data_IF_703287280234
#
_entry.id   IF_703287280234
#
_cell.length_a   1.000
_cell.length_b   1.000
_cell.length_c   1.000
_cell.angle_alpha   90.00
_cell.angle_beta   90.00
_cell.angle_gamma   90.00
#
_symmetry.space_group_name_H-M   'P 1'
#
loop_
_entity.id
_entity.type
_entity.pdbx_description
1 polymer ?
#
# COMPACT_ATOMS: atom_id res chain seq x y z
N UNK A 1 11.09 11.72 -22.44
CA UNK A 1 12.23 12.76 -21.82
C UNK A 1 12.60 13.35 -20.56
N UNK A 2 13.96 13.54 -20.34
CA UNK A 2 14.41 13.84 -18.74
C UNK A 2 13.79 15.22 -18.11
N UNK A 3 12.77 14.70 -17.47
CA UNK A 3 12.46 16.13 -16.43
C UNK A 3 13.30 16.65 -15.70
N UNK A 4 13.82 17.97 -15.17
CA UNK A 4 14.82 18.54 -15.36
C UNK A 4 14.36 19.73 -13.88
N UNK A 5 14.75 19.79 -12.46
CA UNK A 5 15.22 21.19 -11.74
C UNK A 5 16.52 21.62 -12.13
N UNK A 6 15.86 22.81 -12.71
CA UNK A 6 16.84 23.58 -12.57
C UNK A 6 17.13 24.83 -11.92
N UNK A 7 19.00 24.88 -11.63
CA UNK A 7 19.14 25.47 -9.89
C UNK A 7 19.90 26.44 -11.26
N UNK A 8 19.44 27.66 -11.30
CA UNK A 8 20.56 28.52 -11.21
C UNK A 8 21.02 29.41 -10.32
N UNK A 9 22.29 28.85 -9.84
CA UNK A 9 23.19 29.45 -8.41
C UNK A 9 23.64 28.35 -7.72
N UNK A 10 24.92 28.78 -7.45
CA UNK A 10 25.81 28.10 -6.67
C UNK A 10 24.54 28.23 -5.33
N UNK A 11 24.44 26.93 -4.70
CA UNK A 11 24.09 26.61 -3.49
C UNK A 11 24.84 24.58 -3.49
N UNK A 12 25.74 24.79 -2.33
CA UNK A 12 26.17 23.61 -1.65
C UNK A 12 25.41 23.32 -0.41
N UNK A 13 24.40 22.53 -0.38
CA UNK A 13 23.72 22.20 0.71
C UNK A 13 23.95 20.41 0.43
N UNK A 14 24.90 20.03 1.30
CA UNK A 14 24.80 18.77 1.94
C UNK A 14 23.37 18.81 2.90
N UNK A 15 22.34 18.16 2.61
CA UNK A 15 21.37 17.70 3.64
C UNK A 15 20.83 16.67 2.83
N UNK A 16 21.18 15.70 3.65
CA UNK A 16 20.76 13.85 3.83
C UNK A 16 19.61 14.32 4.95
N UNK A 17 18.42 15.05 4.14
CA UNK A 17 17.14 14.76 4.83
C UNK A 17 16.64 13.83 4.21
N UNK A 18 16.03 12.63 4.69
CA UNK A 18 15.33 11.64 4.04
C UNK A 18 14.06 12.35 4.16
N UNK A 19 13.67 12.35 2.95
CA UNK A 19 12.18 12.88 2.15
C UNK A 19 11.15 11.98 3.43
N UNK A 20 10.73 12.80 4.45
CA UNK A 20 9.79 12.49 5.01
C UNK A 20 8.10 12.85 4.12
N UNK A 21 6.96 11.92 3.96
CA UNK A 21 6.05 12.39 3.53
C UNK A 21 5.62 13.15 4.43
N UNK A 22 4.00 14.47 4.21
CA UNK A 22 3.59 14.98 4.76
C UNK A 22 2.18 15.21 4.15
N UNK A 23 1.25 14.50 4.47
CA UNK A 23 -0.39 14.22 4.03
C UNK A 23 -1.49 15.37 4.78
N UNK A 24 -0.05 16.01 5.66
CA UNK A 24 -1.09 17.60 6.07
C UNK A 24 -0.24 19.06 5.63
N UNK A 25 0.29 18.72 4.14
CA UNK A 25 0.51 20.18 3.44
C UNK A 25 -0.26 20.46 2.56
N UNK A 26 -1.18 19.75 2.23
CA UNK A 26 -2.46 20.05 1.11
C UNK A 26 -2.02 19.80 -0.30
N UNK A 27 -1.24 19.39 -0.21
CA UNK A 27 -0.86 18.76 -1.55
C UNK A 27 -1.98 17.20 -1.92
N UNK A 28 -2.32 16.72 -0.82
CA UNK A 28 -3.18 15.79 -0.42
C UNK A 28 -4.89 15.67 -0.51
N UNK A 29 -5.67 15.10 -0.99
CA UNK A 29 -7.43 14.86 -0.69
C UNK A 29 -7.52 13.61 -0.44
N UNK A 30 -8.12 13.67 1.05
CA UNK A 30 -8.03 11.91 1.60
C UNK A 30 -9.43 11.48 0.62
N UNK A 31 -9.25 10.46 0.45
CA UNK A 31 -10.30 9.23 0.07
C UNK A 31 -10.63 8.30 0.58
N UNK A 32 -10.13 7.87 1.65
CA UNK A 32 -10.37 6.66 2.62
C UNK A 32 -9.47 7.11 3.49
N UNK A 33 -10.44 7.20 4.63
CA UNK A 33 -10.10 7.15 5.93
C UNK A 33 -10.31 6.45 6.76
N UNK A 34 -10.16 4.90 7.14
CA UNK A 34 -10.71 3.39 8.00
C UNK A 34 -9.72 3.93 9.16
N UNK A 35 -10.27 4.12 10.30
CA UNK A 35 -9.73 3.71 11.75
C UNK A 35 -10.34 2.56 12.39
N UNK A 36 -11.16 1.98 12.21
CA UNK A 36 -11.72 0.37 12.36
C UNK A 36 -12.76 0.98 13.87
N UNK A 37 -12.93 1.58 14.26
CA UNK A 37 -13.43 2.80 15.55
C UNK A 37 -14.64 2.63 15.85
N UNK A 38 -15.18 2.51 14.75
CA UNK A 38 -17.06 2.57 14.73
C UNK A 38 -17.25 1.34 15.04
N UNK A 39 -18.26 1.31 16.40
CA UNK A 39 -18.58 0.27 17.32
C UNK A 39 -19.77 -0.14 16.37
N UNK A 40 -20.11 -2.18 16.43
CA UNK A 40 -21.37 -2.62 16.33
C UNK A 40 -21.16 -2.70 15.02
N UNK A 41 -19.95 -2.89 14.26
CA UNK A 41 -19.57 -3.43 12.82
C UNK A 41 -19.85 -5.03 12.35
N UNK A 42 -20.41 -5.61 11.71
CA UNK A 42 -20.67 -6.90 11.30
C UNK A 42 -20.54 -7.32 10.34
N UNK A 43 -20.19 -8.66 9.83
CA UNK A 43 -20.31 -9.12 7.93
C UNK A 43 -21.73 -9.67 8.39
N UNK A 44 -22.07 -9.33 6.95
CA UNK A 44 -23.08 -9.84 6.25
C UNK A 44 -23.14 -11.79 6.02
N UNK A 45 -23.59 -12.32 6.67
CA UNK A 45 -23.25 -13.91 6.38
C UNK A 45 -23.57 -14.43 4.61
N UNK A 46 -23.81 -13.91 4.22
CA UNK A 46 -24.54 -14.42 2.37
C UNK A 46 -23.50 -12.82 1.50
N UNK A 47 -23.55 -12.13 2.17
CA UNK A 47 -22.61 -11.50 0.86
C UNK A 47 -21.08 -11.25 1.36
N UNK A 48 -20.98 -11.33 2.63
CA UNK A 48 -19.65 -11.17 3.72
C UNK A 48 -19.23 -9.84 3.43
N UNK A 49 -20.13 -9.00 3.32
CA UNK A 49 -19.89 -7.62 2.98
C UNK A 49 -20.23 -6.69 4.76
N UNK A 50 -19.12 -6.16 4.84
CA UNK A 50 -19.13 -5.04 6.19
C UNK A 50 -20.27 -4.59 6.03
N UNK A 51 -21.35 -3.96 7.30
CA UNK A 51 -22.07 -3.57 7.28
C UNK A 51 -22.17 -1.76 7.11
N UNK A 52 -21.16 -1.11 7.05
CA UNK A 52 -20.76 0.25 6.25
C UNK A 52 -21.11 -0.11 4.55
N UNK A 53 -20.82 -1.12 4.11
CA UNK A 53 -20.41 -1.45 2.39
C UNK A 53 -18.71 -1.09 2.79
N UNK A 54 -17.96 -0.87 3.08
CA UNK A 54 -16.47 -0.19 2.54
C UNK A 54 -15.63 -1.66 2.79
N UNK A 55 -15.79 -2.77 3.28
CA UNK A 55 -14.59 -3.72 3.08
C UNK A 55 -15.49 -5.34 2.69
N UNK A 56 -14.85 -5.84 2.29
CA UNK A 56 -15.49 -7.37 1.62
C UNK A 56 -14.69 -8.31 2.05
N UNK A 57 -14.97 -8.77 3.19
CA UNK A 57 -14.25 -10.25 3.71
C UNK A 57 -14.05 -11.32 2.97
N UNK A 58 -13.26 -11.97 2.78
CA UNK A 58 -13.45 -12.94 1.87
C UNK A 58 -14.90 -14.68 2.00
N UNK A 59 -15.13 -14.73 1.14
CA UNK A 59 -16.15 -15.50 1.33
C UNK A 59 -15.71 -16.92 2.16
N UNK A 60 -15.19 -17.85 1.43
CA UNK A 60 -14.53 -19.11 1.53
C UNK A 60 -13.83 -19.36 0.47
N UNK A 61 -12.81 -19.27 0.50
CA UNK A 61 -11.86 -19.64 -0.41
C UNK A 61 -10.62 -20.18 -0.60
N UNK A 62 -10.79 -21.71 -0.53
CA UNK A 62 -10.04 -22.74 0.10
C UNK A 62 -8.51 -22.61 -1.24
N UNK A 63 -7.41 -22.59 -0.62
CA UNK A 63 -6.06 -22.34 -2.08
C UNK A 63 -5.18 -23.39 -1.01
N UNK A 64 -4.19 -24.26 -1.70
CA UNK A 64 -3.31 -24.83 -1.16
C UNK A 64 -2.11 -24.48 -1.12
N UNK A 65 -1.24 -24.85 -0.09
CA UNK A 65 0.46 -23.76 -0.39
C UNK A 65 0.64 -25.57 -0.08
N UNK A 66 1.70 -25.59 -0.87
CA UNK A 66 2.23 -26.68 -0.97
C UNK A 66 1.21 -28.13 -1.05
N UNK A 67 0.94 -29.15 -0.32
CA UNK A 67 0.20 -30.03 -0.36
C UNK A 67 -0.81 -29.72 1.32
N UNK A 68 -0.78 -28.53 1.67
CA UNK A 68 -1.83 -28.21 2.76
C UNK A 68 -2.82 -27.46 2.26
N UNK A 69 -4.44 -27.11 2.43
CA UNK A 69 -5.17 -26.69 2.08
C UNK A 69 -5.42 -25.49 3.53
N UNK A 70 -5.31 -24.22 3.05
CA UNK A 70 -6.07 -23.20 3.52
C UNK A 70 -7.34 -22.61 3.28
N UNK A 71 -7.92 -21.95 4.49
CA UNK A 71 -9.19 -21.41 3.49
C UNK A 71 -9.23 -20.02 4.09
N UNK A 72 -9.38 -19.23 3.46
CA UNK A 72 -9.71 -17.51 3.71
C UNK A 72 -11.23 -17.48 3.87
N UNK A 73 -11.76 -16.73 5.26
CA UNK A 73 -12.73 -16.79 5.85
C UNK A 73 -13.04 -15.12 6.48
N UNK A 74 -14.19 -15.04 5.93
CA UNK A 74 -14.84 -13.81 7.00
C UNK A 74 -15.09 -13.85 8.15
N UNK A 75 -15.18 -15.04 9.26
CA UNK A 75 -15.23 -15.37 10.65
C UNK A 75 -13.47 -15.01 11.02
N UNK A 76 -12.61 -15.00 10.24
CA UNK A 76 -11.40 -14.65 10.70
C UNK A 76 -10.78 -13.60 10.55
N UNK A 77 -12.07 -12.35 9.79
CA UNK A 77 -11.70 -11.15 10.37
C UNK A 77 -12.50 -10.45 11.36
N UNK A 78 -12.16 -9.90 12.12
CA UNK A 78 -12.45 -9.26 13.46
C UNK A 78 -12.69 -7.99 13.79
N UNK A 79 -13.81 -7.06 14.31
CA UNK A 79 -13.51 -5.53 14.57
C UNK A 79 -13.49 -6.10 15.92
N UNK A 80 -12.47 -5.49 16.17
CA UNK A 80 -12.44 -5.34 17.85
C UNK A 80 -12.88 -4.00 18.28
N UNK A 81 -14.25 -3.90 18.88
CA UNK A 81 -14.77 -2.81 19.22
C UNK A 81 -14.28 -1.92 20.45
N UNK A 82 -13.58 -2.62 21.39
CA UNK A 82 -12.50 -2.17 22.84
C UNK A 82 -11.38 -1.53 22.13
N UNK A 83 -10.22 -2.11 21.61
CA UNK A 83 -9.23 -1.40 20.85
C UNK A 83 -9.65 -0.56 19.97
N UNK A 84 -10.50 -0.55 18.60
CA UNK A 84 -10.80 0.61 17.75
C UNK A 84 -10.19 -0.17 16.61
N UNK A 85 -9.58 -1.18 16.35
CA UNK A 85 -8.83 -2.28 15.55
C UNK A 85 -9.71 -3.91 14.54
N UNK A 86 -9.29 -3.63 13.52
CA UNK A 86 -9.10 -4.42 12.81
C UNK A 86 -8.36 -5.93 13.04
N UNK A 87 -9.06 -7.11 13.41
CA UNK A 87 -7.69 -8.22 13.48
C UNK A 87 -8.03 -9.27 12.19
N UNK A 88 -7.08 -9.67 11.95
CA UNK A 88 -6.94 -10.77 10.58
C UNK A 88 -6.38 -11.61 11.07
N UNK A 89 -7.10 -13.08 11.85
CA UNK A 89 -7.00 -14.14 12.15
C UNK A 89 -6.35 -15.40 11.59
N UNK A 90 -5.08 -15.82 11.70
CA UNK A 90 -4.88 -17.21 11.08
C UNK A 90 -4.82 -18.06 12.31
N UNK A 91 -5.44 -18.98 12.39
CA UNK A 91 -6.11 -19.88 13.78
C UNK A 91 -6.03 -21.13 12.41
N UNK A 92 -5.11 -22.75 13.17
CA UNK A 92 -4.94 -23.91 12.90
C UNK A 92 -6.41 -24.43 13.66
N UNK A 93 -6.58 -25.47 12.51
CA UNK A 93 -7.64 -26.45 13.11
C UNK A 93 -7.76 -27.83 12.63
N UNK A 94 -8.31 -28.83 13.75
CA UNK A 94 -8.30 -30.22 13.43
C UNK A 94 -9.88 -30.34 13.24
N UNK A 95 -10.04 -30.09 12.24
CA UNK A 95 -11.54 -30.89 12.19
C UNK A 95 -13.03 -30.26 12.56
N UNK A 96 -12.49 -29.53 13.53
CA UNK A 96 -13.61 -29.10 14.35
C UNK A 96 -14.62 -27.93 13.91
N UNK A 97 -14.15 -26.94 13.37
CA UNK A 97 -14.37 -25.80 12.48
C UNK A 97 -14.92 -25.72 11.05
N UNK A 98 -14.79 -27.02 10.78
CA UNK A 98 -15.16 -26.87 9.31
C UNK A 98 -16.63 -27.10 9.08
N UNK A 99 -18.08 -26.22 9.09
CA UNK A 99 -19.03 -26.39 8.70
C UNK A 99 -19.46 -27.32 7.85
N UNK A 100 -20.54 -28.10 8.42
CA UNK A 100 -20.53 -29.55 7.41
C UNK A 100 -21.73 -29.63 6.02
N UNK A 101 -21.71 -27.87 5.97
CA UNK A 101 -22.55 -27.99 4.60
C UNK A 101 -22.00 -26.55 3.99
N UNK A 102 -20.24 -27.47 3.37
CA UNK A 102 -19.72 -26.58 2.67
C UNK A 102 -19.48 -26.83 1.23
N UNK A 103 -21.04 -26.23 0.42
CA UNK A 103 -21.17 -26.33 -0.64
C UNK A 103 -20.33 -25.15 -1.71
N UNK A 104 -19.32 -24.16 -1.12
CA UNK A 104 -18.38 -23.75 -1.92
C UNK A 104 -16.38 -24.02 -1.84
N UNK A 105 -16.25 -25.47 -1.30
CA UNK A 105 -14.95 -25.75 -1.49
C UNK A 105 -14.91 -26.55 -2.31
N UNK A 106 -14.25 -26.74 -3.33
CA UNK A 106 -13.78 -27.80 -4.64
C UNK A 106 -13.49 -28.80 -3.84
N UNK A 107 -14.05 -29.78 -5.10
CA UNK A 107 -13.80 -31.36 -4.33
C UNK A 107 -12.60 -31.53 -3.65
N UNK A 108 -11.38 -31.16 -4.71
CA UNK A 108 -9.86 -31.50 -4.63
C UNK A 108 -9.44 -30.77 -3.07
N UNK A 109 -10.47 -29.84 -2.65
CA UNK A 109 -9.75 -29.42 -1.10
C UNK A 109 -10.61 -30.31 -0.31
N UNK A 110 -11.73 -30.91 -0.30
CA UNK A 110 -12.25 -31.77 0.55
C UNK A 110 -11.44 -33.07 0.00
N UNK A 111 -10.52 -33.56 -0.91
CA UNK A 111 -9.96 -34.54 -0.68
C UNK A 111 -8.14 -34.70 -0.08
N UNK A 112 -8.06 -33.43 -0.26
CA UNK A 112 -7.09 -32.67 0.38
C UNK A 112 -6.89 -32.95 2.17
N UNK A 113 -8.19 -32.46 2.56
CA UNK A 113 -8.27 -32.60 4.12
C UNK A 113 -8.51 -33.68 4.84
N UNK A 114 -9.32 -34.69 3.63
CA UNK A 114 -9.25 -36.16 4.27
C UNK A 114 -7.72 -36.82 4.32
N UNK A 115 -6.97 -36.21 4.04
CA UNK A 115 -5.33 -37.00 3.91
C UNK A 115 -4.27 -36.74 4.46
N UNK A 116 -4.65 -35.38 5.42
CA UNK A 116 -3.66 -34.44 5.90
C UNK A 116 -4.19 -34.33 7.58
N UNK A 117 -5.04 -34.43 7.52
CA UNK A 117 -6.13 -33.81 8.86
C UNK A 117 -5.55 -32.58 9.30
N UNK A 118 -4.75 -31.25 8.66
CA UNK A 118 -4.47 -30.19 9.50
C UNK A 118 -4.75 -29.46 8.19
N UNK A 119 -5.46 -28.01 8.44
CA UNK A 119 -5.61 -26.69 7.43
C UNK A 119 -5.69 -25.85 8.46
N UNK A 120 -5.70 -24.40 7.77
CA UNK A 120 -5.67 -23.29 8.47
C UNK A 120 -6.73 -22.70 8.14
N UNK A 121 -7.03 -21.41 8.99
CA UNK A 121 -8.24 -20.33 8.88
C UNK A 121 -7.14 -19.30 8.67
N UNK A 122 -7.81 -18.44 8.14
CA UNK A 122 -7.03 -17.08 7.60
C UNK A 122 -8.31 -16.24 7.39
N UNK A 123 -7.90 -14.77 7.45
CA UNK A 123 -8.50 -13.13 7.15
C UNK A 123 -7.92 -12.91 6.03
N UNK A 124 -8.66 -12.63 5.24
CA UNK A 124 -8.85 -11.22 3.36
C UNK A 124 -9.78 -10.73 3.82
N UNK A 125 -9.38 -9.57 3.22
CA UNK A 125 -10.12 -8.27 3.26
C UNK A 125 -9.95 -7.34 1.65
N UNK A 126 -10.65 -7.17 1.20
CA UNK A 126 -10.78 -6.32 -0.09
C UNK A 126 -11.54 -5.19 -0.13
N UNK A 127 -10.86 -4.03 -0.27
CA UNK A 127 -11.83 -2.51 0.08
C UNK A 127 -12.76 -2.66 -1.37
N UNK A 128 -13.98 -2.53 -0.83
CA UNK A 128 -15.04 -2.90 -1.70
C UNK A 128 -15.76 -1.29 -2.18
N UNK A 129 -16.26 -0.24 -1.01
CA UNK A 129 -17.12 0.80 -1.07
C UNK A 129 -18.42 0.69 -2.46
N UNK A 130 -18.96 -0.27 -2.05
CA UNK A 130 -20.18 -0.82 -2.39
C UNK A 130 -20.95 0.11 -3.22
N UNK A 131 -21.29 -0.44 -4.12
CA UNK A 131 -22.15 1.13 -4.42
C UNK A 131 -23.80 0.05 -4.85
N UNK A 132 -24.71 -0.11 -4.01
CA UNK A 132 -25.88 -0.87 -4.12
C UNK A 132 -26.29 -0.74 -5.20
N UNK A 133 -26.27 0.76 -5.86
CA UNK A 133 -27.48 0.91 -7.22
C UNK A 133 -26.33 0.50 -8.78
N UNK A 134 -25.00 0.84 -8.29
CA UNK A 134 -24.28 0.24 -9.45
C UNK A 134 -23.78 -0.82 -9.46
N UNK A 135 -23.57 -1.82 -8.64
CA UNK A 135 -23.09 -2.76 -8.29
C UNK A 135 -21.84 -2.92 -8.63
N UNK A 136 -20.73 -1.77 -8.30
CA UNK A 136 -19.69 -1.58 -8.95
C UNK A 136 -18.96 -1.30 -7.55
N UNK A 137 -17.14 -1.47 -7.72
CA UNK A 137 -16.36 -1.72 -6.69
C UNK A 137 -15.54 -0.49 -7.14
N UNK A 138 -15.06 0.51 -6.05
CA UNK A 138 -13.88 1.37 -6.28
C UNK A 138 -13.08 0.75 -6.66
N UNK A 139 -12.42 1.46 -7.20
CA UNK A 139 -10.47 0.96 -8.08
C UNK A 139 -9.82 2.21 -7.77
N UNK A 140 -8.48 2.43 -7.44
CA UNK A 140 -7.62 3.57 -7.52
C UNK A 140 -6.73 3.30 -8.41
N UNK A 141 -6.64 4.25 -9.16
CA UNK A 141 -5.73 4.56 -10.22
C UNK A 141 -4.85 5.58 -9.51
N UNK A 142 -3.43 5.54 -9.46
CA UNK A 142 -2.71 6.39 -8.41
C UNK A 142 -2.63 6.75 -7.09
N UNK A 143 -1.93 7.20 -6.50
CA UNK A 143 -2.32 8.10 -5.31
C UNK A 143 -0.98 7.53 -4.04
N UNK A 144 -1.30 8.27 -3.02
CA UNK A 144 -0.68 7.51 -1.61
C UNK A 144 -1.57 6.43 -1.18
N UNK A 145 -1.23 5.19 -0.74
CA UNK A 145 -1.78 3.83 0.28
C UNK A 145 -1.07 3.84 1.87
N UNK A 146 -1.46 3.74 2.80
CA UNK A 146 -1.08 3.68 3.74
C UNK A 146 -1.94 2.77 4.66
N UNK A 147 -1.52 1.91 5.46
CA UNK A 147 -1.89 0.85 6.72
C UNK A 147 -0.68 0.96 7.61
N UNK A 148 -1.63 1.18 9.04
CA UNK A 148 -0.74 0.91 10.28
C UNK A 148 -0.71 0.08 11.04
N UNK A 149 -0.07 -1.16 11.45
CA UNK A 149 -0.36 -2.59 11.76
C UNK A 149 0.84 -2.84 12.56
N UNK A 150 0.62 -4.15 13.61
CA UNK A 150 1.14 -5.20 13.68
C UNK A 150 1.34 -6.09 13.32
N UNK A 151 2.58 -6.85 12.89
CA UNK A 151 2.76 -7.67 12.24
C UNK A 151 3.04 -9.37 12.92
N UNK A 152 2.08 -10.47 12.34
CA UNK A 152 2.60 -11.59 12.83
C UNK A 152 3.61 -11.98 12.38
N UNK A 153 4.61 -12.40 13.24
CA UNK A 153 5.95 -12.90 13.32
C UNK A 153 6.00 -14.44 13.18
N UNK A 154 4.92 -15.48 13.50
CA UNK A 154 5.45 -16.83 13.70
C UNK A 154 5.93 -17.47 12.18
N UNK A 155 6.93 -18.56 12.15
CA UNK A 155 7.37 -18.82 11.53
C UNK A 155 6.57 -19.67 10.24
N UNK A 156 6.54 -18.84 8.79
CA UNK A 156 5.52 -19.12 7.85
C UNK A 156 4.41 -17.49 7.98
N UNK A 157 4.31 -16.95 8.11
CA UNK A 157 2.99 -15.86 8.63
C UNK A 157 3.40 -15.06 6.94
N UNK A 158 2.29 -14.89 6.54
CA UNK A 158 2.57 -14.19 4.91
C UNK A 158 1.62 -13.14 4.96
N UNK A 159 1.51 -12.01 6.05
CA UNK A 159 0.70 -10.81 5.98
C UNK A 159 1.10 -10.14 4.75
N UNK A 160 0.14 -9.49 4.04
CA UNK A 160 0.38 -8.68 3.16
C UNK A 160 -0.73 -7.36 2.87
N UNK A 161 0.06 -6.21 2.59
CA UNK A 161 -1.17 -4.93 1.85
C UNK A 161 -0.70 -4.50 0.49
N UNK A 162 -1.25 -4.81 -0.35
CA UNK A 162 -1.44 -4.90 -1.45
C UNK A 162 -2.34 -3.99 -2.72
N UNK A 163 -2.05 -4.08 -3.94
CA UNK A 163 -2.75 -3.31 -4.78
C UNK A 163 -2.91 -4.49 -6.14
N UNK A 164 -3.90 -4.49 -6.63
CA UNK A 164 -4.41 -5.49 -7.41
C UNK A 164 -5.49 -5.16 -8.55
N UNK A 165 -5.28 -5.31 -9.97
CA UNK A 165 -6.11 -4.81 -10.94
C UNK A 165 -5.14 -4.86 -12.11
N UNK A 166 -5.83 -6.21 -13.20
CA UNK A 166 -5.14 -6.56 -14.53
C UNK A 166 -5.71 -5.90 -15.54
N UNK A 167 -4.78 -5.20 -16.08
CA UNK A 167 -5.79 -4.60 -17.68
C UNK A 167 -5.90 -5.87 -18.57
N UNK A 168 -6.34 -5.10 -19.70
CA UNK A 168 -7.26 -6.46 -21.12
C UNK A 168 -6.14 -7.54 -20.99
N UNK A 169 -5.12 -7.06 -21.11
CA UNK A 169 -3.62 -8.31 -21.37
C UNK A 169 -2.74 -8.19 -20.40
N UNK A 170 -3.04 -7.24 -19.47
CA UNK A 170 -1.81 -7.54 -18.45
C UNK A 170 -1.86 -8.01 -16.90
N UNK A 171 -1.00 -8.69 -16.63
CA UNK A 171 -1.21 -8.82 -14.92
C UNK A 171 -0.16 -7.30 -14.18
N UNK A 172 -0.66 -7.06 -13.16
CA UNK A 172 -0.26 -5.95 -12.64
C UNK A 172 -0.68 -5.57 -11.17
N UNK A 173 0.31 -5.59 -10.46
CA UNK A 173 0.04 -5.92 -8.99
C UNK A 173 1.51 -4.93 -8.12
N UNK A 174 1.00 -4.24 -6.98
CA UNK A 174 2.18 -3.51 -6.12
C UNK A 174 1.90 -4.16 -4.80
N UNK A 175 3.20 -4.55 -4.56
CA UNK A 175 3.19 -4.97 -3.31
C UNK A 175 3.69 -3.30 -2.05
N UNK A 176 3.12 -3.24 -1.12
CA UNK A 176 3.69 -2.13 -0.60
C UNK A 176 3.95 -2.47 1.21
N UNK A 177 3.70 -3.83 1.69
CA UNK A 177 3.83 -4.66 2.65
C UNK A 177 3.66 -6.05 2.17
N UNK A 178 5.07 -6.76 1.97
CA UNK A 178 4.99 -8.33 2.39
C UNK A 178 5.73 -8.74 3.33
N UNK A 179 5.44 -9.61 4.40
CA UNK A 179 6.58 -10.09 5.23
C UNK A 179 6.57 -11.44 4.87
N UNK A 180 7.37 -12.39 4.84
CA UNK A 180 7.86 -13.80 5.27
C UNK A 180 8.88 -13.94 5.87
N UNK A 181 8.90 -14.90 6.75
CA UNK A 181 10.33 -15.22 8.01
C UNK A 181 11.61 -15.67 7.01
N UNK A 182 11.46 -16.36 5.40
CA UNK A 182 12.51 -16.67 4.84
C UNK A 182 12.49 -15.44 3.76
N UNK A 183 11.98 -14.71 3.56
CA UNK A 183 12.24 -13.87 1.97
C UNK A 183 13.22 -13.05 1.95
N UNK A 184 14.62 -13.37 2.30
CA UNK A 184 15.89 -13.55 2.23
C UNK A 184 15.92 -12.12 3.18
N UNK A 185 15.41 -11.16 4.36
CA UNK A 185 15.48 -10.26 5.15
C UNK A 185 17.05 -11.05 6.10
N UNK A 186 18.04 -10.64 5.81
CA UNK A 186 19.29 -11.36 6.24
C UNK A 186 19.46 -10.98 7.39
N UNK A 187 19.27 -11.90 8.53
CA UNK A 187 19.46 -11.99 9.95
C UNK A 187 18.74 -11.67 10.99
N UNK A 188 17.12 -10.74 11.30
CA UNK A 188 16.50 -10.27 12.13
C UNK A 188 14.76 -10.46 11.79
N UNK A 189 14.48 -11.79 11.63
CA UNK A 189 13.12 -11.80 11.05
C UNK A 189 11.86 -11.04 11.64
N UNK A 190 11.63 -10.36 12.89
CA UNK A 190 11.71 -9.46 13.77
C UNK A 190 11.89 -8.30 13.18
N UNK A 191 12.30 -7.69 12.09
CA UNK A 191 12.74 -6.83 11.72
C UNK A 191 12.54 -6.29 9.92
N UNK A 192 12.28 -7.46 9.72
CA UNK A 192 12.13 -7.34 7.91
C UNK A 192 11.40 -7.41 7.31
N UNK A 193 11.02 -7.11 6.06
CA UNK A 193 9.91 -6.89 5.35
C UNK A 193 10.00 -6.70 4.16
N UNK A 194 8.97 -7.20 2.66
CA UNK A 194 9.86 -6.89 1.33
C UNK A 194 8.18 -5.83 0.69
N UNK A 195 8.33 -5.55 -0.58
CA UNK A 195 7.82 -4.42 -1.27
C UNK A 195 8.30 -4.84 -2.65
N UNK A 196 7.35 -4.65 -3.32
CA UNK A 196 7.10 -5.01 -4.75
C UNK A 196 6.66 -4.48 -6.01
N UNK A 197 7.15 -4.74 -7.23
CA UNK A 197 6.18 -4.68 -8.16
C UNK A 197 6.06 -5.75 -9.32
N UNK A 198 4.83 -5.94 -10.01
CA UNK A 198 4.94 -7.75 -10.63
C UNK A 198 4.09 -7.16 -11.53
N UNK A 199 4.51 -7.16 -12.53
CA UNK A 199 3.83 -6.57 -13.82
C UNK A 199 4.54 -7.34 -15.09
N UNK A 200 3.20 -7.61 -16.25
CA UNK A 200 3.48 -8.56 -17.74
C UNK A 200 2.86 -6.69 -18.24
N UNK A 201 3.90 -5.83 -19.09
CA UNK A 201 3.47 -5.11 -20.11
C UNK A 201 3.30 -5.80 -20.94
N UNK A 202 3.88 -6.80 -21.65
CA UNK A 202 3.97 -7.49 -23.33
C UNK A 202 2.77 -8.26 -23.15
N UNK A 203 2.15 -8.78 -22.14
CA UNK A 203 0.83 -9.66 -22.39
C UNK A 203 1.49 -11.31 -22.89
N UNK A 204 3.03 -11.34 -23.19
CA UNK A 204 3.16 -12.82 -24.13
C UNK A 204 2.92 -13.80 -23.37
N UNK A 205 3.29 -13.42 -21.57
CA UNK A 205 2.66 -14.83 -21.23
C UNK A 205 1.25 -14.71 -20.39
N UNK A 206 0.76 -13.85 -20.81
CA UNK A 206 -0.58 -13.78 -19.74
C UNK A 206 -1.61 -14.66 -20.06
N UNK A 207 -2.07 -15.22 -18.77
CA UNK A 207 -2.98 -16.82 -19.20
C UNK A 207 -4.37 -16.25 -18.32
N UNK A 208 -5.60 -15.77 -18.85
CA UNK A 208 -6.40 -15.44 -17.89
C UNK A 208 -7.38 -16.37 -17.37
N UNK A 209 -6.83 -17.72 -16.79
CA UNK A 209 -7.68 -18.61 -15.89
C UNK A 209 -6.32 -19.22 -14.86
N UNK A 210 -6.02 -17.58 -14.46
CA UNK A 210 -5.87 -17.82 -12.91
C UNK A 210 -4.64 -18.10 -12.02
N UNK A 211 -3.38 -18.65 -12.97
CA UNK A 211 -2.46 -19.42 -12.40
C UNK A 211 -1.06 -17.97 -13.42
N UNK A 212 -0.38 -17.39 -12.04
CA UNK A 212 0.54 -16.20 -12.26
C UNK A 212 1.35 -16.59 -13.41
N UNK A 213 0.88 -17.19 -14.76
CA UNK A 213 1.51 -17.87 -15.53
C UNK A 213 2.02 -16.45 -16.70
N UNK A 214 2.85 -15.45 -16.33
CA UNK A 214 3.80 -14.77 -16.79
C UNK A 214 4.02 -13.42 -16.21
N UNK A 215 3.38 -13.15 -15.01
CA UNK A 215 3.52 -12.23 -13.92
C UNK A 215 5.27 -12.20 -14.17
N UNK A 216 5.83 -11.11 -14.54
CA UNK A 216 7.61 -11.14 -14.16
C UNK A 216 7.21 -10.33 -12.67
N UNK A 217 8.58 -10.80 -11.73
CA UNK A 217 9.10 -9.77 -10.64
C UNK A 217 9.80 -8.80 -11.25
N UNK A 218 9.16 -7.15 -11.23
CA UNK A 218 10.27 -6.45 -11.93
C UNK A 218 11.25 -5.56 -11.11
N UNK A 219 10.40 -5.70 -10.02
CA UNK A 219 10.67 -4.69 -8.59
C UNK A 219 10.61 -5.75 -7.26
N UNK A 220 11.69 -5.80 -6.77
CA UNK A 220 11.53 -6.36 -5.01
C UNK A 220 12.86 -5.42 -4.61
N UNK A 221 12.27 -5.04 -3.20
CA UNK A 221 12.90 -5.21 -2.21
C UNK A 221 13.08 -4.96 -0.64
N UNK A 222 13.95 -4.91 -0.09
CA UNK A 222 13.67 -5.42 1.40
C UNK A 222 13.84 -4.12 2.26
N UNK A 223 13.22 -3.94 3.69
CA UNK A 223 13.60 -2.73 4.00
C UNK A 223 13.72 -3.44 5.37
N UNK A 224 14.70 -3.21 6.44
CA UNK A 224 15.48 -3.60 7.64
C UNK A 224 14.54 -2.50 8.54
N UNK A 225 13.72 -2.41 9.63
CA UNK A 225 13.69 -1.49 10.73
C UNK A 225 14.80 -1.40 11.76
N UNK A 226 15.35 -0.27 11.88
CA UNK A 226 16.61 -0.01 12.89
C UNK A 226 16.54 -0.68 14.37
N UNK A 227 17.62 -1.48 14.77
CA UNK A 227 17.70 -2.01 15.71
C UNK A 227 17.27 -1.34 17.11
N UNK A 228 16.96 0.31 17.02
CA UNK A 228 17.02 1.29 17.76
C UNK A 228 15.42 1.65 18.12
N UNK A 229 15.19 1.20 16.81
CA UNK A 229 13.61 0.98 16.97
C UNK A 229 12.51 0.11 17.26
N UNK A 230 11.24 -0.27 17.70
CA UNK A 230 10.47 -0.96 18.11
C UNK A 230 10.73 -1.99 17.09
N UNK A 231 10.10 -3.25 17.06
CA UNK A 231 9.95 -4.25 15.88
C UNK A 231 9.05 -4.25 15.60
N UNK A 232 8.81 -5.63 14.23
CA UNK A 232 7.37 -5.37 13.46
C UNK A 232 6.30 -6.05 14.48
N UNK A 233 6.49 -6.26 15.83
CA UNK A 233 5.14 -6.99 16.47
C UNK A 233 4.57 -5.34 17.47
N UNK A 234 4.90 -4.09 17.20
CA UNK A 234 4.62 -2.87 17.47
C UNK A 234 4.29 -2.63 16.12
N UNK A 235 3.53 -1.29 16.17
CA UNK A 235 2.69 -0.67 15.27
C UNK A 235 3.73 0.51 14.45
N UNK A 236 3.86 0.03 12.84
CA UNK A 236 4.41 0.83 12.19
C UNK A 236 3.04 1.08 11.37
N UNK A 237 3.63 2.31 9.99
CA UNK A 237 3.24 2.87 9.32
C UNK A 237 4.16 2.27 7.75
N UNK A 238 3.09 1.59 7.25
CA UNK A 238 3.78 1.15 5.38
C UNK A 238 2.71 1.97 4.31
N UNK A 239 3.87 2.53 3.61
CA UNK A 239 3.01 3.56 3.14
C UNK A 239 3.92 3.39 1.09
N UNK A 240 3.03 3.57 0.55
CA UNK A 240 3.17 3.59 -0.95
C UNK A 240 2.60 4.82 -1.95
N UNK A 241 3.78 5.56 -2.05
CA UNK A 241 3.23 6.81 -3.21
C UNK A 241 3.31 6.25 -4.39
N UNK A 242 2.45 5.94 -5.38
CA UNK A 242 2.14 5.37 -6.75
C UNK A 242 1.76 6.39 -7.63
N UNK A 243 2.67 6.83 -8.45
CA UNK A 243 2.25 7.87 -9.79
C UNK A 243 2.55 7.61 -10.92
N UNK A 244 2.21 7.28 -12.27
CA UNK A 244 2.12 7.87 -13.38
C UNK A 244 3.99 6.91 -13.72
N UNK A 245 4.91 7.78 -13.35
CA UNK A 245 6.06 7.39 -13.90
C UNK A 245 7.28 7.45 -12.08
N UNK A 246 6.83 6.87 -11.41
CA UNK A 246 7.33 6.41 -10.14
C UNK A 246 6.36 5.83 -9.19
N UNK A 247 6.97 4.62 -8.53
CA UNK A 247 6.45 4.26 -6.82
C UNK A 247 8.18 4.37 -5.98
N UNK A 248 7.02 5.00 -4.98
CA UNK A 248 7.89 4.92 -3.75
C UNK A 248 7.12 4.13 -2.63
N UNK A 249 8.03 3.59 -1.46
CA UNK A 249 7.65 3.13 -0.42
C UNK A 249 7.77 3.55 0.50
N UNK A 250 7.17 3.73 2.08
CA UNK A 250 7.46 4.27 3.05
C UNK A 250 7.32 4.04 4.10
N UNK A 251 8.02 3.74 5.06
CA UNK A 251 8.00 3.11 6.66
C UNK A 251 8.25 4.12 7.80
N UNK A 252 7.14 4.49 8.90
CA UNK A 252 7.08 5.57 9.61
C UNK A 252 7.35 7.01 9.02
N UNK A 253 6.75 6.71 7.44
CA UNK A 253 6.80 7.98 6.97
C UNK A 253 7.89 8.58 5.98
N UNK A 254 9.27 7.69 5.90
CA UNK A 254 10.51 7.90 5.87
C UNK A 254 10.26 6.91 4.30
N UNK A 255 11.20 7.36 3.48
CA UNK A 255 11.61 6.68 1.88
C UNK A 255 11.99 5.76 2.11
N UNK A 256 11.98 4.38 2.07
CA UNK A 256 12.49 3.03 1.93
C UNK A 256 12.80 2.26 1.09
N UNK A 257 12.38 2.80 0.06
CA UNK A 257 12.48 2.35 -1.41
C UNK A 257 12.30 3.69 -2.67
N UNK A 258 12.38 3.37 -3.96
CA UNK A 258 11.56 3.77 -5.10
C UNK A 258 12.25 2.98 -6.53
N UNK A 259 11.21 3.21 -7.38
CA UNK A 259 11.36 2.78 -8.95
C UNK A 259 10.89 3.57 -9.59
N UNK A 260 11.13 3.91 -10.62
CA UNK A 260 10.98 4.76 -11.55
C UNK A 260 11.06 4.57 -13.07
N UNK A 261 11.15 3.18 -13.35
CA UNK A 261 11.47 2.22 -14.73
C UNK A 261 9.65 2.25 -14.93
N UNK A 262 9.56 3.31 -15.98
CA UNK A 262 7.85 3.72 -16.43
C UNK A 262 7.57 3.01 -17.42
N UNK A 263 7.94 1.77 -17.85
CA UNK A 263 7.71 0.95 -18.76
C UNK A 263 7.20 -0.34 -17.80
N UNK A 264 7.75 -0.57 -16.76
CA UNK A 264 6.99 -1.71 -15.70
C UNK A 264 6.33 -0.84 -14.33
N UNK A 265 5.85 0.04 -14.51
CA UNK A 265 4.70 0.91 -13.31
C UNK A 265 3.70 0.68 -13.79
N UNK A 266 2.72 -0.17 -13.52
CA UNK A 266 1.45 -0.08 -13.57
C UNK A 266 0.58 1.03 -13.96
N UNK A 267 -0.32 0.63 -14.37
CA UNK A 267 -0.97 1.94 -15.21
C UNK A 267 -2.51 1.76 -15.50
N UNK A 268 -3.03 0.25 -14.79
CA UNK A 268 -4.09 0.27 -14.61
C UNK A 268 -4.82 0.45 -13.17
N UNK A 269 -6.33 0.37 -12.94
CA UNK A 269 -7.14 0.80 -11.80
C UNK A 269 -6.81 -0.64 -10.60
N UNK A 270 -6.78 -0.37 -9.22
CA UNK A 270 -6.15 -1.44 -8.95
C UNK A 270 -7.64 -1.49 -7.35
N UNK A 271 -7.88 -2.82 -7.09
CA UNK A 271 -8.68 -3.10 -5.80
C UNK A 271 -7.43 -3.32 -4.46
N UNK A 272 -7.54 -2.52 -3.60
CA UNK A 272 -6.74 -2.50 -2.45
C UNK A 272 -7.31 -3.75 -1.31
N UNK A 273 -6.14 -4.31 -1.38
CA UNK A 273 -5.91 -5.43 -0.45
C UNK A 273 -5.42 -5.81 0.98
N UNK A 274 -5.56 -6.66 1.68
CA UNK A 274 -5.11 -7.17 2.99
C UNK A 274 -5.60 -8.47 2.86
N UNK A 275 -4.10 -9.26 3.66
CA UNK A 275 -4.46 -10.45 3.79
C UNK A 275 -3.41 -10.91 5.06
N UNK A 276 -3.92 -11.84 5.58
CA UNK A 276 -3.20 -12.42 6.63
C UNK A 276 -3.08 -14.29 5.88
N UNK A 277 -2.12 -14.68 4.99
CA UNK A 277 -1.32 -15.94 4.25
C UNK A 277 -0.22 -16.78 5.28
N UNK A 278 -0.26 -18.22 4.94
CA UNK A 278 0.67 -18.57 5.15
C UNK A 278 1.87 -19.38 3.91
N UNK A 279 2.97 -19.45 4.19
CA UNK A 279 3.80 -20.24 3.24
C UNK A 279 3.74 -22.01 3.33
N UNK A 280 3.80 -22.10 2.96
CA UNK A 280 4.00 -24.05 2.52
C UNK A 280 4.77 -24.42 3.76
N UNK A 281 6.03 -24.08 3.74
CA UNK A 281 6.83 -24.32 4.58
C UNK A 281 6.69 -24.17 6.51
N UNK A 282 5.51 -23.47 6.65
CA UNK A 282 5.29 -23.03 7.75
C UNK A 282 4.22 -24.55 8.23
N UNK A 283 3.63 -24.55 6.99
CA UNK A 283 2.65 -26.24 7.36
C UNK A 283 3.39 -27.84 6.90
N UNK A 284 4.78 -27.59 7.01
CA UNK A 284 5.43 -29.11 6.18
C UNK A 284 6.11 -29.27 7.76
N UNK A 285 5.96 -28.54 8.72
CA UNK A 285 6.44 -29.47 9.85
C UNK A 285 5.46 -30.37 10.95
N UNK A 286 5.38 -31.64 10.67
CA UNK A 286 4.70 -32.82 11.06
C UNK A 286 4.96 -32.29 12.49
N UNK A 287 5.24 -31.52 13.39
CA UNK A 287 5.13 -30.95 14.68
C UNK A 287 4.76 -29.72 15.21
N UNK A 288 3.84 -28.95 14.41
CA UNK A 288 3.30 -27.60 14.52
C UNK A 288 4.80 -26.85 14.28
N UNK A 289 4.50 -25.09 13.48
CA UNK A 289 5.51 -24.70 13.10
C UNK A 289 5.76 -24.10 14.82
N UNK A 290 6.83 -24.18 15.06
CA UNK A 290 7.81 -23.61 16.45
C UNK A 290 6.55 -22.78 17.01
N UNK A 291 5.80 -23.10 18.20
CA UNK A 291 5.79 -21.84 18.77
C UNK A 291 3.70 -21.43 18.44
N UNK A 292 3.78 -22.11 17.21
CA UNK A 292 1.70 -21.82 17.08
C UNK A 292 1.18 -22.82 17.76
N UNK A 293 0.88 -22.05 19.25
CA UNK A 293 -0.26 -22.18 20.30
C UNK A 293 -1.46 -22.55 19.54
N UNK A 294 -2.20 -22.50 18.49
CA UNK A 294 -3.55 -22.40 17.95
C UNK A 294 -4.09 -21.16 17.43
N UNK A 295 -3.66 -19.71 17.39
CA UNK A 295 -3.78 -18.33 16.51
C UNK A 295 -2.56 -18.12 16.48
N UNK A 296 -2.38 -17.02 15.81
CA UNK A 296 -1.82 -15.58 15.44
C UNK A 296 -2.61 -14.71 14.18
N UNK A 297 -2.28 -13.39 14.93
CA UNK A 297 -2.97 -12.18 14.65
C UNK A 297 -1.96 -10.95 14.12
N UNK A 298 -2.64 -10.30 12.72
CA UNK A 298 -2.11 -9.32 12.26
C UNK A 298 -3.37 -8.13 12.59
N UNK A 299 -2.82 -7.34 13.77
CA UNK A 299 -3.60 -6.39 14.42
C UNK A 299 -3.41 -4.93 12.93
N UNK A 300 -4.62 -4.40 12.63
CA UNK A 300 -4.72 -3.00 11.78
C UNK A 300 -5.29 -2.00 12.80
N UNK A 301 -4.35 -0.88 12.62
CA UNK A 301 -4.80 0.23 13.58
C UNK A 301 -6.09 1.30 12.44
N UNK A 302 -5.38 1.59 11.30
CA UNK A 302 -5.82 2.19 10.18
C UNK A 302 -5.36 2.03 8.92
N UNK A 303 -6.46 2.62 7.80
CA UNK A 303 -5.82 2.36 6.32
C UNK A 303 -6.49 3.54 5.97
N UNK A 304 -5.71 4.11 5.06
CA UNK A 304 -5.48 5.65 4.67
C UNK A 304 -5.06 5.17 2.97
N UNK A 305 -6.22 6.34 2.59
CA UNK A 305 -5.51 6.24 0.99
C UNK A 305 -6.20 7.80 0.03
N UNK A 306 -5.05 8.60 0.12
CA UNK A 306 -4.80 9.90 -0.59
C UNK A 306 -5.00 10.13 -1.98
N UNK A 307 -5.07 10.60 -2.74
CA UNK A 307 -5.35 11.17 -3.78
C UNK A 307 -4.50 12.46 -3.65
N UNK A 308 -3.63 12.80 -5.37
CA UNK A 308 -2.61 14.02 -5.39
C UNK A 308 -3.82 15.05 -5.73
N UNK A 309 -3.74 16.25 -5.01
CA UNK A 309 -4.53 17.34 -6.08
C UNK A 309 -3.68 17.86 -7.38
N UNK A 310 -4.20 18.31 -7.95
CA UNK A 310 -3.80 18.64 -9.80
C UNK A 310 -4.31 19.96 -10.25
N UNK A 311 -3.67 20.03 -11.16
CA UNK A 311 -3.49 21.70 -12.24
C UNK A 311 -2.54 21.10 -12.73
N UNK A 312 -2.98 20.53 -13.58
CA UNK A 312 -1.80 20.34 -14.63
C UNK A 312 -1.80 20.74 -15.61
N UNK A 313 -2.74 22.09 -16.08
CA UNK A 313 -2.85 22.98 -16.91
C UNK A 313 -2.35 24.01 -16.78
N UNK A 314 -2.08 24.38 -15.14
CA UNK A 314 -1.76 25.35 -15.42
C UNK A 314 -0.32 25.73 -14.42
N UNK A 315 0.51 26.95 -14.83
CA UNK A 315 1.61 27.30 -14.72
C UNK A 315 1.77 28.58 -13.31
N UNK A 316 2.55 27.90 -12.47
CA UNK A 316 2.32 28.73 -11.39
C UNK A 316 4.19 29.26 -11.19
N UNK A 317 3.73 31.00 -10.56
CA UNK A 317 4.51 32.26 -10.82
C UNK A 317 4.70 32.88 -9.22
N UNK A 318 5.65 32.14 -8.39
CA UNK A 318 6.24 32.71 -7.05
C UNK A 318 7.68 33.82 -7.41
N UNK A 319 7.18 35.38 -6.96
CA UNK A 319 8.06 35.92 -7.58
C UNK A 319 8.09 36.75 -5.90
N UNK A 320 7.18 36.67 -4.82
CA UNK A 320 7.39 37.33 -3.31
C UNK A 320 7.27 35.68 -2.79
N UNK A 321 7.82 35.74 -0.97
CA UNK A 321 7.40 35.18 -0.25
C UNK A 321 6.43 34.52 0.04
N UNK A 322 5.45 35.89 0.19
CA UNK A 322 4.13 36.25 0.73
C UNK A 322 2.95 35.11 -0.21
N UNK A 323 3.25 34.66 -1.07
CA UNK A 323 2.78 34.19 -2.61
C UNK A 323 2.81 32.83 -1.61
N UNK A 324 3.93 32.29 -0.85
CA UNK A 324 3.76 30.38 -0.97
C UNK A 324 2.74 30.98 0.31
N UNK A 325 2.10 31.13 1.00
CA UNK A 325 0.74 31.09 2.10
C UNK A 325 0.22 31.00 1.12
N UNK A 326 -0.47 31.61 0.14
CA UNK A 326 -1.96 31.41 -0.64
C UNK A 326 -1.16 30.46 -1.86
N UNK A 327 -0.36 30.06 -2.04
CA UNK A 327 0.12 28.65 -3.25
C UNK A 327 -1.37 27.82 -2.50
N UNK A 328 -1.80 27.35 -3.52
CA UNK A 328 -3.09 26.12 -3.40
C UNK A 328 -2.74 24.62 -3.37
N UNK A 329 -1.07 24.71 -2.98
CA UNK A 329 -1.06 23.50 -3.32
C UNK A 329 -1.30 22.43 -3.88
N UNK A 330 -1.81 22.90 -5.47
CA UNK A 330 -2.00 21.59 -6.27
C UNK A 330 -0.96 21.17 -7.06
N UNK A 331 -0.83 19.88 -8.03
CA UNK A 331 0.56 20.16 -8.87
C UNK A 331 0.38 20.88 -9.85
N UNK A 332 1.18 21.52 -10.71
CA UNK A 332 1.19 22.70 -11.53
C UNK A 332 1.51 22.18 -13.09
N UNK A 333 1.46 22.43 -14.17
CA UNK A 333 2.04 22.29 -15.52
C UNK A 333 3.97 22.32 -14.96
N UNK A 334 4.12 23.86 -14.75
CA UNK A 334 5.14 24.50 -14.60
C UNK A 334 5.31 25.32 -13.28
N UNK A 335 6.05 25.44 -12.73
CA UNK A 335 6.69 26.45 -11.33
C UNK A 335 7.88 26.85 -11.71
N UNK A 336 8.08 28.33 -11.56
CA UNK A 336 8.52 29.64 -11.53
C UNK A 336 8.76 30.17 -10.45
N UNK A 337 9.83 29.95 -9.87
CA UNK A 337 10.13 30.74 -8.33
C UNK A 337 11.31 31.85 -8.83
N UNK A 338 11.47 32.82 -8.82
CA UNK A 338 12.32 34.22 -8.72
C UNK A 338 11.29 35.67 -8.63
N UNK A 339 12.74 36.31 -8.98
CA UNK A 339 12.29 38.04 -8.28
C UNK A 339 13.27 38.36 -9.86
N UNK A 340 12.39 39.29 -10.36
CA UNK A 340 13.96 40.47 -11.53
C UNK A 340 14.61 41.58 -10.30
N UNK A 341 13.76 41.93 -9.22
CA UNK A 341 14.15 42.99 -8.19
C UNK A 341 14.02 42.44 -6.95
N UNK A 342 14.69 41.54 -6.71
CA UNK A 342 15.12 41.20 -5.46
C UNK A 342 15.44 39.33 -5.28
N UNK A 343 15.35 39.29 -3.86
CA UNK A 343 15.62 37.55 -3.50
C UNK A 343 14.08 36.85 -3.35
N UNK A 344 13.49 36.07 -3.81
CA UNK A 344 12.52 35.24 -2.99
C UNK A 344 12.70 34.41 -1.91
N UNK A 345 12.36 34.85 -0.48
CA UNK A 345 12.62 34.18 0.63
C UNK A 345 11.22 33.09 1.42
N UNK A 346 11.56 32.32 1.55
CA UNK A 346 10.81 30.84 1.89
C UNK A 346 9.99 31.77 3.24
N UNK A 347 8.58 31.51 3.69
CA UNK A 347 8.80 32.08 4.93
C UNK A 347 9.27 31.05 6.28
N UNK A 348 9.94 31.77 7.06
CA UNK A 348 10.16 30.95 8.37
C UNK A 348 9.76 30.10 9.24
N UNK A 349 10.20 28.83 9.57
CA UNK A 349 9.57 27.95 10.41
C UNK A 349 8.17 27.25 9.34
N UNK A 350 8.47 26.92 8.10
CA UNK A 350 7.37 26.98 6.94
C UNK A 350 7.59 25.23 6.63
N UNK A 351 6.95 24.59 6.56
CA UNK A 351 7.26 23.31 5.25
C UNK A 351 6.21 23.69 3.88
N UNK A 352 6.58 23.90 2.98
CA UNK A 352 7.09 24.05 1.75
C UNK A 352 6.81 22.63 0.41
N UNK A 353 6.02 22.24 0.09
CA UNK A 353 6.39 21.09 -0.45
C UNK A 353 5.41 21.46 -2.23
N UNK A 354 6.34 21.76 -3.22
CA UNK A 354 5.32 21.68 -4.09
C UNK A 354 6.00 21.06 -5.41
N UNK A 355 5.17 20.50 -6.49
CA UNK A 355 4.99 19.87 -7.82
C UNK A 355 4.76 20.22 -8.70
N UNK A 356 5.37 19.53 -9.97
CA UNK A 356 5.37 20.05 -11.45
C UNK A 356 5.36 18.80 -12.60
N UNK A 357 4.03 18.84 -13.06
CA UNK A 357 4.27 18.25 -14.61
C UNK A 357 5.73 18.07 -14.91
N UNK A 358 5.87 19.25 -15.73
CA UNK A 358 6.80 19.50 -16.53
C UNK A 358 8.06 20.23 -15.76
N UNK A 359 8.72 21.59 -15.41
CA UNK A 359 9.64 21.64 -14.60
C UNK A 359 9.31 22.87 -14.00
N UNK A 360 10.40 22.95 -12.50
CA UNK A 360 10.46 23.91 -11.95
C UNK A 360 11.71 23.86 -12.26
N UNK A 361 11.65 25.72 -12.24
CA UNK A 361 12.67 26.86 -12.61
C UNK A 361 12.49 27.56 -11.01
N UNK A 362 14.20 27.76 -10.76
CA UNK A 362 14.58 28.20 -9.60
C UNK A 362 15.61 29.78 -10.79
N UNK A 363 14.87 30.99 -10.62
CA UNK A 363 15.92 31.89 -10.81
C UNK A 363 15.82 33.41 -10.00
N UNK A 364 17.06 33.90 -10.00
CA UNK A 364 17.43 34.89 -9.24
C UNK A 364 17.97 34.23 -7.79
N UNK A 365 17.99 35.34 -7.30
CA UNK A 365 18.07 35.05 -5.51
C UNK A 365 17.02 34.31 -4.84
N UNK A 366 17.06 33.30 -4.42
CA UNK A 366 16.52 32.75 -3.43
C UNK A 366 17.18 31.96 -2.16
N UNK A 367 16.10 32.08 -0.86
CA UNK A 367 16.68 32.30 -0.03
C UNK A 367 15.67 30.54 0.87
N UNK A 368 16.08 30.05 1.77
CA UNK A 368 15.43 29.10 2.62
C UNK A 368 15.69 29.30 4.10
N UNK A 369 14.92 30.02 4.77
CA UNK A 369 15.71 30.33 6.04
C UNK A 369 15.66 29.42 7.54
N UNK A 370 16.59 29.04 8.05
CA UNK A 370 16.90 28.01 8.77
C UNK A 370 15.30 27.94 9.83
N UNK A 371 15.09 26.27 9.40
CA UNK A 371 13.89 26.34 10.23
C UNK A 371 12.85 25.77 9.36
N UNK A 372 13.11 26.22 8.35
CA UNK A 372 12.32 25.96 7.20
C UNK A 372 12.80 25.03 6.44
N UNK A 373 11.83 24.67 5.77
CA UNK A 373 11.73 22.96 4.47
C UNK A 373 10.95 23.18 3.26
N UNK A 374 11.79 22.96 1.75
CA UNK A 374 11.28 23.05 0.73
C UNK A 374 11.52 22.08 0.23
N UNK A 375 10.39 21.16 -0.50
CA UNK A 375 9.90 19.97 -1.32
C UNK A 375 10.19 19.99 -2.79
N UNK A 376 10.65 20.23 -3.33
CA UNK A 376 10.51 20.19 -4.94
C UNK A 376 10.39 18.62 -5.80
N UNK A 377 9.24 18.79 -6.70
CA UNK A 377 9.52 17.22 -7.22
C UNK A 377 8.94 17.50 -8.81
N UNK A 378 9.11 16.67 -9.79
CA UNK A 378 8.78 17.08 -10.73
C UNK A 378 8.45 15.56 -11.46
N UNK A 379 7.39 15.24 -11.70
CA UNK A 379 7.12 14.05 -12.14
C UNK A 379 5.82 13.75 -13.16
N UNK A 380 4.81 12.83 -13.72
CA UNK A 380 3.88 12.34 -14.42
C UNK A 380 2.74 12.92 -13.26
N UNK A 381 1.88 13.85 -14.74
CA UNK A 381 0.31 14.21 -13.88
C UNK A 381 -0.15 12.84 -13.63
N UNK A 382 -1.10 12.89 -12.60
CA UNK A 382 -1.91 11.58 -12.23
C UNK A 382 -3.17 12.38 -12.83
N UNK A 383 -4.30 11.43 -13.75
CA UNK A 383 -5.76 11.90 -13.54
C UNK A 383 -6.55 12.03 -12.86
N UNK A 384 -7.25 13.35 -12.91
CA UNK A 384 -8.30 13.73 -11.90
C UNK A 384 -8.95 12.84 -11.39
N UNK A 385 -9.74 11.98 -11.60
CA UNK A 385 -10.43 10.64 -10.99
C UNK A 385 -9.66 9.54 -10.64
N UNK A 386 -9.21 9.88 -9.91
CA UNK A 386 -7.96 8.19 -9.38
C UNK A 386 -8.69 7.13 -8.96
N UNK A 387 -10.61 7.52 -8.42
CA UNK A 387 -11.21 6.33 -8.24
C UNK A 387 -11.92 6.22 -9.11
N UNK A 388 -12.06 4.89 -9.58
CA UNK A 388 -12.78 4.18 -10.78
C UNK A 388 -14.06 3.72 -10.47
N UNK A 389 -15.49 3.57 -10.22
CA UNK A 389 -16.00 2.93 -10.23
C UNK A 389 -16.54 1.55 -11.62
N UNK A 390 -16.54 0.81 -11.21
CA UNK A 390 -16.77 -0.16 -12.10
C UNK A 390 -18.43 -1.42 -12.39
#
# INVERSE_FOLDING_TARGET
MKKFIYLCGMMLLSLNIMAQIDLNNGNWDPVVIENFDTPGRTWDTNSFLCSDGLWLACAQSGVTRGNYPMIFQFTQCHFDDIHGVMELVSQYDTDSLIPKNQYYLPTWFHDSLSSNGLFFFTGKLDYFNYDHHAHTMDKFLYGYFEIRCKLPIHNGSWPAFWLFGNGPDTYEEIDILEYTTHSGCDGDPLRGYSMGIWHNPDGTNYKPNGNNNGAVKYFKDYHHISQSDPDLRQYHTYGCEWMPDYVKWYCDGNIVAEYHDTMHIPQYPKTLKINYDLKDYALDNTNHPDGWSGSDVMTIDYVKVYKLRTDCETDEYITTGTQFANYDRKMKHSITIGSSNGSVIVPSNTNVSMRASDFILINGEFEIPVGSQMTLSVHGCPPQNNVISE
#
